data_IF_913723242251
#
_entry.id   IF_913723242251
#
_cell.length_a   1.000
_cell.length_b   1.000
_cell.length_c   1.000
_cell.angle_alpha   90.00
_cell.angle_beta   90.00
_cell.angle_gamma   90.00
#
_symmetry.space_group_name_H-M   'P 1'
#
loop_
_entity.id
_entity.type
_entity.pdbx_description
1 polymer ?
#
# COMPACT_ATOMS: atom_id res chain seq x y z
N UNK A 1 -21.20 -21.23 -42.79
CA UNK A 1 -21.68 -21.50 -41.59
C UNK A 1 -20.38 -21.07 -40.52
N UNK A 2 -19.09 -21.50 -41.41
CA UNK A 2 -17.51 -21.41 -41.11
C UNK A 2 -17.18 -20.24 -40.37
N UNK A 3 -17.02 -18.79 -41.50
CA UNK A 3 -16.96 -17.81 -41.46
C UNK A 3 -17.71 -16.79 -40.74
N UNK A 4 -19.26 -17.24 -40.35
CA UNK A 4 -19.96 -16.46 -39.49
C UNK A 4 -19.89 -16.74 -38.13
N UNK A 5 -19.24 -17.65 -37.41
CA UNK A 5 -18.64 -18.01 -36.13
C UNK A 5 -17.23 -17.46 -36.42
N UNK A 6 -16.21 -17.77 -37.31
CA UNK A 6 -14.90 -16.93 -37.00
C UNK A 6 -15.48 -15.68 -36.72
N UNK A 7 -15.93 -14.71 -37.71
CA UNK A 7 -16.27 -12.92 -37.59
C UNK A 7 -16.97 -13.15 -36.40
N UNK A 8 -17.76 -13.77 -35.91
CA UNK A 8 -18.64 -13.43 -34.63
C UNK A 8 -17.78 -13.65 -33.24
N UNK A 9 -16.80 -15.09 -33.21
CA UNK A 9 -15.72 -14.88 -32.29
C UNK A 9 -14.72 -13.64 -32.19
N UNK A 10 -14.41 -13.32 -33.77
CA UNK A 10 -13.64 -11.71 -33.57
C UNK A 10 -14.23 -10.55 -33.03
N UNK A 11 -15.23 -10.75 -33.64
CA UNK A 11 -16.26 -9.19 -32.81
C UNK A 11 -16.53 -9.42 -31.28
N UNK A 12 -16.80 -10.62 -31.15
CA UNK A 12 -17.03 -10.77 -29.64
C UNK A 12 -15.35 -10.58 -28.79
N UNK A 13 -14.19 -11.22 -29.57
CA UNK A 13 -12.80 -10.51 -28.64
C UNK A 13 -12.50 -8.93 -28.58
N UNK A 14 -12.55 -8.47 -29.81
CA UNK A 14 -12.84 -6.93 -29.36
C UNK A 14 -13.38 -6.25 -28.74
N UNK A 15 -15.05 -6.81 -28.59
CA UNK A 15 -15.68 -6.30 -27.56
C UNK A 15 -14.99 -6.48 -26.01
N UNK A 16 -14.62 -7.71 -25.74
CA UNK A 16 -14.25 -8.02 -24.82
C UNK A 16 -12.98 -7.36 -24.59
N UNK A 17 -11.89 -7.32 -25.50
CA UNK A 17 -10.47 -6.25 -25.13
C UNK A 17 -10.97 -5.21 -25.25
N UNK A 18 -12.00 -4.57 -25.91
CA UNK A 18 -12.42 -2.77 -25.54
C UNK A 18 -12.92 -2.64 -23.80
N UNK A 19 -13.75 -3.93 -23.32
CA UNK A 19 -13.77 -3.41 -21.98
C UNK A 19 -13.01 -3.35 -21.34
N UNK A 20 -12.39 -4.36 -21.61
CA UNK A 20 -11.21 -5.04 -20.39
C UNK A 20 -10.34 -4.18 -20.46
N UNK A 21 -9.94 -4.14 -21.77
CA UNK A 21 -8.48 -2.96 -22.15
C UNK A 21 -8.76 -1.48 -22.72
N UNK A 22 -8.95 -0.60 -21.42
CA UNK A 22 -9.43 0.56 -22.40
C UNK A 22 -8.48 1.57 -22.56
N UNK A 23 -7.01 0.99 -22.49
CA UNK A 23 -5.87 1.95 -22.44
C UNK A 23 -5.70 2.83 -21.73
N UNK A 24 -6.16 3.27 -20.52
CA UNK A 24 -6.16 4.22 -19.74
C UNK A 24 -5.60 3.74 -18.46
N UNK A 25 -4.45 3.97 -17.55
CA UNK A 25 -3.14 3.47 -16.58
C UNK A 25 -4.54 3.78 -15.49
N UNK A 26 -5.25 5.11 -15.43
CA UNK A 26 -5.73 5.70 -13.77
C UNK A 26 -6.90 4.26 -13.76
N UNK A 27 -7.52 3.71 -14.96
CA UNK A 27 -8.41 2.75 -14.73
C UNK A 27 -8.13 1.27 -14.25
N UNK A 28 -6.76 1.24 -14.73
CA UNK A 28 -6.24 -0.48 -14.11
C UNK A 28 -5.59 0.37 -12.50
N UNK A 29 -5.12 1.34 -12.36
CA UNK A 29 -4.64 1.74 -10.67
C UNK A 29 -6.14 1.29 -9.79
N UNK A 30 -7.01 2.19 -10.25
CA UNK A 30 -8.93 1.94 -9.50
C UNK A 30 -9.30 0.93 -9.31
N UNK A 31 -9.50 -0.14 -10.83
CA UNK A 31 -9.74 -1.44 -10.72
C UNK A 31 -8.44 -2.11 -9.57
N UNK A 32 -7.35 -2.23 -9.43
CA UNK A 32 -6.96 -2.83 -9.00
C UNK A 32 -6.99 -2.37 -7.34
N UNK A 33 -7.09 -1.29 -6.96
CA UNK A 33 -6.97 -0.94 -5.83
C UNK A 33 -8.48 -0.94 -4.96
N UNK A 34 -10.06 -0.83 -5.92
CA UNK A 34 -11.29 -1.88 -5.70
C UNK A 34 -10.89 -3.17 -5.34
N UNK A 35 -10.42 -4.32 -6.31
CA UNK A 35 -9.92 -5.22 -6.27
C UNK A 35 -9.62 -6.22 -4.78
N UNK A 36 -8.42 -5.31 -4.35
CA UNK A 36 -7.71 -5.16 -3.09
C UNK A 36 -8.79 -4.70 -1.89
N UNK A 37 -9.86 -3.90 -2.30
CA UNK A 37 -10.23 -3.51 -0.77
C UNK A 37 -11.26 -4.39 -0.51
N UNK A 38 -12.23 -4.82 -1.44
CA UNK A 38 -12.74 -6.09 -1.88
C UNK A 38 -12.03 -7.43 -1.12
N UNK A 39 -11.00 -7.68 -1.68
CA UNK A 39 -10.41 -8.71 -1.00
C UNK A 39 -10.07 -8.87 0.60
N UNK A 40 -9.55 -7.41 0.62
CA UNK A 40 -9.38 -7.38 2.26
C UNK A 40 -10.70 -7.15 3.38
N UNK A 41 -11.90 -7.02 2.73
CA UNK A 41 -12.96 -6.04 3.77
C UNK A 41 -13.88 -7.10 3.45
N UNK A 42 -14.56 -8.05 2.32
CA UNK A 42 -15.48 -8.55 2.14
C UNK A 42 -15.44 -9.98 3.36
N UNK A 43 -13.95 -10.67 3.58
CA UNK A 43 -14.12 -11.67 4.22
C UNK A 43 -13.85 -11.04 5.68
N UNK A 44 -13.84 -10.01 6.00
CA UNK A 44 -13.36 -9.48 7.39
C UNK A 44 -14.95 -9.11 8.04
N UNK A 45 -16.15 -8.68 7.22
CA UNK A 45 -17.18 -8.61 7.13
C UNK A 45 -18.22 -9.94 6.81
N UNK A 46 -17.82 -10.65 6.16
CA UNK A 46 -19.07 -12.21 5.78
C UNK A 46 -18.79 -12.91 7.26
N UNK A 47 -17.37 -13.10 7.62
CA UNK A 47 -17.00 -13.37 8.38
C UNK A 47 -17.02 -13.44 9.99
N UNK A 48 -17.39 -11.99 10.07
CA UNK A 48 -17.64 -11.00 11.51
C UNK A 48 -16.46 -11.02 12.11
N UNK A 49 -15.12 -11.04 11.28
CA UNK A 49 -13.97 -11.34 12.36
C UNK A 49 -13.45 -9.92 12.52
N UNK A 50 -13.68 -9.15 12.82
CA UNK A 50 -13.41 -7.46 12.94
C UNK A 50 -12.45 -7.69 14.03
N UNK A 51 -11.54 -6.93 14.06
CA UNK A 51 -10.14 -6.83 15.03
C UNK A 51 -10.97 -6.18 16.28
N UNK A 52 -10.55 -6.31 17.59
CA UNK A 52 -10.68 -5.69 18.76
C UNK A 52 -10.00 -4.19 18.33
N UNK A 53 -10.82 -3.30 19.33
CA UNK A 53 -9.93 -2.04 19.33
C UNK A 53 -8.91 -2.09 19.99
N UNK A 54 -7.64 -1.98 19.25
CA UNK A 54 -6.11 -2.12 20.28
C UNK A 54 -6.38 -0.71 21.50
N UNK A 55 -6.17 -1.56 22.82
CA UNK A 55 -6.12 -0.08 23.80
C UNK A 55 -4.71 0.60 23.81
N UNK A 56 -5.36 1.77 23.93
CA UNK A 56 -4.07 3.06 23.78
C UNK A 56 -2.71 2.79 24.47
N UNK A 57 -1.89 2.12 23.76
CA UNK A 57 -0.33 2.22 24.52
C UNK A 57 -0.16 3.29 25.33
N UNK A 58 -0.41 3.04 26.34
CA UNK A 58 0.48 4.13 28.08
C UNK A 58 1.66 4.29 27.97
N UNK A 59 2.73 3.52 27.36
CA UNK A 59 4.06 3.39 27.89
C UNK A 59 4.90 3.67 26.47
N UNK A 60 4.22 4.81 25.98
CA UNK A 60 4.99 5.50 25.05
C UNK A 60 6.25 6.21 25.25
N UNK A 61 7.28 6.19 24.21
CA UNK A 61 8.27 7.31 24.95
C UNK A 61 8.18 8.65 24.18
N UNK A 62 8.34 9.51 24.56
CA UNK A 62 8.18 10.85 23.96
C UNK A 62 9.40 10.56 22.18
N UNK A 63 9.80 9.96 22.26
CA UNK A 63 10.66 10.04 20.54
C UNK A 63 9.70 9.22 19.64
N UNK A 64 9.32 8.29 20.44
CA UNK A 64 8.22 7.33 19.48
C UNK A 64 7.42 7.81 19.07
N UNK A 65 6.61 9.19 19.51
CA UNK A 65 5.78 9.88 19.67
C UNK A 65 6.03 10.63 18.49
N UNK A 66 7.28 11.55 18.59
CA UNK A 66 7.61 12.03 18.16
C UNK A 66 8.10 11.70 16.81
N UNK A 67 8.26 10.80 16.23
CA UNK A 67 8.70 10.14 14.89
C UNK A 67 7.24 9.67 13.68
N UNK A 68 6.49 9.26 15.20
CA UNK A 68 4.98 9.19 14.48
C UNK A 68 4.56 10.77 14.23
N UNK A 69 4.65 11.15 14.67
CA UNK A 69 4.06 13.17 14.42
C UNK A 69 4.82 13.79 12.75
N UNK A 70 6.23 12.88 13.00
CA UNK A 70 6.49 13.62 11.94
C UNK A 70 6.04 12.91 11.18
N UNK A 71 6.24 11.47 10.33
CA UNK A 71 5.33 10.66 9.84
C UNK A 71 4.04 10.63 9.42
N UNK A 72 2.71 11.34 10.19
CA UNK A 72 1.67 11.78 9.89
C UNK A 72 1.90 13.48 9.50
N UNK A 73 2.69 14.06 9.97
CA UNK A 73 3.13 15.39 9.03
C UNK A 73 3.44 14.86 7.52
N UNK A 74 4.78 14.28 7.87
CA UNK A 74 5.06 13.82 6.18
C UNK A 74 4.05 13.15 5.36
N UNK A 75 3.02 12.66 5.35
CA UNK A 75 2.00 11.97 4.88
C UNK A 75 1.04 13.24 4.56
N UNK A 76 0.18 13.92 5.59
CA UNK A 76 -0.20 15.45 5.10
C UNK A 76 0.23 15.66 3.94
N UNK A 77 1.68 16.03 4.21
CA UNK A 77 2.64 16.94 3.27
C UNK A 77 2.74 16.45 1.95
N UNK A 78 2.72 15.23 1.85
CA UNK A 78 2.93 14.06 -0.04
C UNK A 78 1.31 14.45 -0.01
N UNK A 79 0.15 14.34 0.86
CA UNK A 79 -1.25 14.54 -0.20
C UNK A 79 -1.49 16.16 -0.71
N UNK A 80 -1.05 17.29 0.49
CA UNK A 80 -1.15 18.19 -0.18
C UNK A 80 -0.38 19.17 -1.23
N UNK A 81 0.85 18.31 -1.38
CA UNK A 81 2.09 18.75 -2.41
C UNK A 81 1.72 19.89 -4.04
N UNK A 82 2.02 20.53 -3.52
CA UNK A 82 1.47 21.96 -4.40
C UNK A 82 2.34 21.13 -6.30
N UNK A 83 3.63 20.47 -5.93
CA UNK A 83 3.95 19.92 -6.98
C UNK A 83 4.96 18.56 -6.62
N UNK A 84 4.87 17.70 -7.77
CA UNK A 84 5.43 16.25 -7.42
C UNK A 84 6.74 16.00 -7.10
N UNK A 85 7.95 17.28 -7.17
CA UNK A 85 9.05 17.29 -6.28
C UNK A 85 8.87 17.39 -4.97
N UNK A 86 7.79 18.15 -4.45
CA UNK A 86 7.95 18.56 -3.05
C UNK A 86 6.82 17.10 -2.52
N UNK A 87 6.10 16.43 -3.44
CA UNK A 87 5.87 15.51 -3.13
C UNK A 87 6.45 14.14 -2.57
N UNK A 88 7.25 14.20 -3.86
CA UNK A 88 9.20 13.33 -3.84
C UNK A 88 9.44 13.20 -2.13
N UNK A 89 9.77 14.56 -2.23
CA UNK A 89 10.71 14.83 -1.06
C UNK A 89 9.82 14.99 -0.01
N UNK A 90 8.68 15.41 0.76
CA UNK A 90 7.61 14.81 1.78
C UNK A 90 8.06 13.45 1.81
N UNK A 91 7.32 12.31 0.90
CA UNK A 91 7.20 10.86 0.58
C UNK A 91 8.56 10.61 1.37
N UNK A 92 10.01 10.99 0.82
CA UNK A 92 11.39 11.04 1.61
C UNK A 92 11.39 11.29 3.12
N UNK A 93 10.69 12.40 3.92
CA UNK A 93 10.90 12.25 5.22
C UNK A 93 9.95 11.81 5.75
N UNK A 94 8.63 11.47 5.16
CA UNK A 94 7.80 10.54 5.65
C UNK A 94 8.31 8.42 6.01
N UNK A 95 9.08 8.27 4.10
CA UNK A 95 9.39 6.84 4.47
C UNK A 95 10.71 6.67 5.67
N UNK A 96 11.68 7.70 6.24
CA UNK A 96 12.50 8.04 7.10
C UNK A 96 12.50 7.88 8.18
N UNK A 97 11.05 8.31 8.68
CA UNK A 97 10.69 8.59 10.19
C UNK A 97 9.97 7.36 10.64
N UNK A 98 9.63 6.30 9.40
CA UNK A 98 8.55 5.40 9.46
C UNK A 98 10.08 4.31 9.24
N UNK A 99 11.18 4.39 8.32
CA UNK A 99 12.77 3.66 9.46
C UNK A 99 12.83 3.80 10.65
N UNK A 100 13.09 5.30 10.95
CA UNK A 100 13.88 5.15 12.46
C UNK A 100 12.50 4.61 13.24
N UNK A 101 11.32 4.70 13.27
CA UNK A 101 10.66 3.66 13.64
C UNK A 101 10.34 2.43 14.10
N UNK A 102 10.56 1.86 12.73
CA UNK A 102 10.96 0.36 12.84
C UNK A 102 12.00 -0.07 13.87
N UNK A 103 13.67 0.89 13.94
CA UNK A 103 14.47 0.68 14.52
C UNK A 103 14.18 1.14 16.03
N UNK A 104 13.10 1.95 16.66
CA UNK A 104 12.58 2.02 17.67
C UNK A 104 11.90 0.87 18.45
N UNK A 105 11.32 0.27 17.81
CA UNK A 105 10.75 -0.90 17.89
C UNK A 105 11.37 -2.13 18.11
N UNK A 106 12.72 -2.27 17.81
CA UNK A 106 13.65 -3.23 17.94
C UNK A 106 13.46 -4.22 16.28
N UNK A 107 12.93 -3.73 15.00
CA UNK A 107 13.63 -4.73 14.34
C UNK A 107 14.24 -3.23 13.27
N UNK A 108 15.65 -3.49 13.30
CA UNK A 108 17.15 -3.43 12.39
C UNK A 108 17.06 -3.32 11.42
N UNK A 109 16.38 -4.61 10.49
CA UNK A 109 16.59 -5.51 9.59
C UNK A 109 15.71 -4.45 8.51
N UNK A 110 14.29 -3.94 9.53
CA UNK A 110 13.42 -3.60 8.81
C UNK A 110 13.84 -1.94 8.20
N UNK A 111 14.44 -1.41 9.75
CA UNK A 111 14.88 0.03 9.30
C UNK A 111 15.72 0.45 8.10
N UNK A 112 16.55 -0.87 8.14
CA UNK A 112 17.72 -0.83 7.06
C UNK A 112 17.52 -1.11 5.88
N UNK A 113 16.52 -1.77 5.51
CA UNK A 113 15.83 -2.09 4.28
C UNK A 113 14.91 -0.83 4.02
N UNK A 114 13.99 -0.67 4.53
CA UNK A 114 13.63 0.89 4.13
C UNK A 114 14.06 2.31 4.26
N UNK A 115 15.34 2.22 4.86
CA UNK A 115 16.36 3.17 4.10
C UNK A 115 16.71 3.35 3.56
N UNK A 116 17.44 1.66 2.68
CA UNK A 116 17.49 2.08 1.54
C UNK A 116 16.60 2.29 -0.05
N UNK A 117 15.76 1.29 0.30
CA UNK A 117 14.74 1.77 -0.20
C UNK A 117 13.98 2.85 -0.80
N UNK A 118 13.91 3.67 0.51
CA UNK A 118 13.51 5.26 0.16
C UNK A 118 15.08 6.09 -0.31
N UNK A 119 15.67 5.79 0.65
CA UNK A 119 16.83 6.76 -0.22
C UNK A 119 17.12 6.50 -2.21
N UNK A 120 16.87 5.28 -2.47
CA UNK A 120 17.07 5.00 -3.56
C UNK A 120 15.68 5.37 -4.87
N UNK A 121 14.76 5.37 -3.74
CA UNK A 121 12.87 5.60 -4.79
C UNK A 121 13.27 7.11 -4.58
N UNK A 122 13.85 7.86 -3.77
CA UNK A 122 13.80 9.17 -3.72
C UNK A 122 14.66 9.94 -4.67
N UNK A 123 15.90 9.51 -4.76
CA UNK A 123 16.72 9.64 -5.91
C UNK A 123 16.30 9.40 -7.10
N UNK A 124 15.66 8.33 -7.57
CA UNK A 124 15.47 7.68 -8.95
C UNK A 124 14.09 8.37 -9.61
N UNK A 125 12.84 8.52 -8.35
CA UNK A 125 11.91 9.60 -8.55
C UNK A 125 12.24 11.15 -8.82
N UNK A 126 13.19 11.83 -8.36
CA UNK A 126 13.41 12.91 -8.32
C UNK A 126 14.77 13.23 -9.80
N UNK A 127 15.24 12.20 -10.25
CA UNK A 127 15.89 11.84 -11.78
C UNK A 127 14.93 11.78 -12.65
N UNK A 128 14.06 10.89 -12.59
CA UNK A 128 12.63 11.17 -13.58
C UNK A 128 11.93 11.90 -13.86
N UNK A 129 11.58 12.69 -12.75
CA UNK A 129 10.68 13.85 -12.51
C UNK A 129 11.47 15.14 -13.27
N UNK A 130 12.93 15.40 -13.33
CA UNK A 130 13.81 16.70 -13.24
C UNK A 130 14.00 16.18 -15.03
N UNK A 131 13.91 14.87 -15.65
CA UNK A 131 14.08 14.58 -17.31
C UNK A 131 12.41 14.81 -17.74
N UNK A 132 11.39 14.50 -16.84
CA UNK A 132 10.24 14.68 -17.67
C UNK A 132 9.41 16.04 -17.49
N UNK A 133 9.19 16.37 -18.59
CA UNK A 133 8.25 17.42 -18.65
C UNK A 133 6.96 17.39 -18.53
N UNK A 134 6.45 16.83 -17.49
CA UNK A 134 5.00 17.02 -16.84
C UNK A 134 4.23 17.83 -16.89
N UNK A 135 2.76 18.03 -17.79
CA UNK A 135 1.92 19.53 -16.71
C UNK A 135 1.85 18.99 -15.44
N UNK A 136 1.91 19.78 -14.43
CA UNK A 136 1.50 19.64 -13.09
C UNK A 136 -0.64 19.65 -13.44
N UNK A 137 -0.63 19.99 -13.98
CA UNK A 137 -2.61 20.05 -14.16
C UNK A 137 -3.05 18.68 -13.84
N UNK A 138 -4.15 18.53 -12.96
CA UNK A 138 -4.71 17.34 -12.84
C UNK A 138 -5.86 17.65 -13.38
N UNK A 139 -6.48 17.13 -14.56
CA UNK A 139 -7.35 17.24 -15.42
C UNK A 139 -8.61 16.20 -14.64
N UNK A 140 -8.87 15.73 -14.15
CA UNK A 140 -9.72 15.08 -13.20
C UNK A 140 -10.58 15.65 -13.20
N UNK A 141 -12.86 14.83 -13.37
CA UNK A 141 -13.40 15.39 -12.49
C UNK A 141 -13.61 15.06 -11.30
N UNK A 142 -13.75 15.78 -10.54
CA UNK A 142 -14.37 15.86 -8.98
C UNK A 142 -15.05 14.68 -8.39
N UNK A 143 -15.80 14.36 -9.14
CA UNK A 143 -16.38 13.19 -9.12
C UNK A 143 -15.19 11.81 -9.29
N UNK A 144 -14.28 11.89 -10.26
CA UNK A 144 -13.78 10.53 -10.47
C UNK A 144 -12.69 10.81 -9.16
N UNK A 145 -11.92 12.17 -8.75
CA UNK A 145 -10.86 12.26 -6.99
C UNK A 145 -11.81 11.45 -6.24
N UNK A 146 -13.12 11.66 -6.16
CA UNK A 146 -13.85 11.77 -4.64
C UNK A 146 -13.78 9.99 -4.84
N UNK A 147 -14.06 9.31 -6.00
CA UNK A 147 -14.06 7.86 -6.15
C UNK A 147 -13.04 7.08 -5.97
N UNK A 148 -11.38 7.92 -6.52
CA UNK A 148 -10.36 7.44 -6.13
C UNK A 148 -10.18 7.66 -4.64
N UNK A 149 -10.57 9.05 -4.26
CA UNK A 149 -10.05 8.70 -3.09
C UNK A 149 -11.21 7.57 -1.66
N UNK A 150 -12.14 7.42 -1.77
CA UNK A 150 -13.13 6.58 -0.95
C UNK A 150 -12.52 4.90 -1.14
N UNK A 151 -12.14 4.62 -2.71
CA UNK A 151 -11.46 3.28 -2.84
C UNK A 151 -10.12 3.46 -2.08
N UNK A 152 -9.54 4.20 -2.11
CA UNK A 152 -7.85 4.69 -1.27
C UNK A 152 -7.85 4.55 -0.18
N UNK A 153 -9.13 5.11 0.74
CA UNK A 153 -9.22 5.07 2.12
C UNK A 153 -9.89 3.40 2.55
N UNK A 154 -10.74 2.99 1.37
CA UNK A 154 -11.48 1.40 1.68
C UNK A 154 -9.96 0.80 1.38
N UNK A 155 -9.21 0.76 0.65
CA UNK A 155 -8.35 -0.22 0.83
C UNK A 155 -7.32 -0.16 1.80
N UNK A 156 -6.86 1.36 2.47
CA UNK A 156 -6.29 1.60 3.77
C UNK A 156 -6.65 1.04 4.68
N UNK A 157 -8.01 1.42 4.78
CA UNK A 157 -8.85 0.80 6.01
C UNK A 157 -8.60 -0.58 6.13
N UNK A 158 -9.20 -1.28 4.96
CA UNK A 158 -8.91 -2.65 4.58
C UNK A 158 -7.38 -3.28 5.53
N UNK A 159 -6.49 -2.87 4.99
CA UNK A 159 -5.11 -3.58 5.09
C UNK A 159 -5.38 -2.72 6.72
N UNK A 160 -5.37 -2.12 7.21
CA UNK A 160 -5.16 -1.25 9.21
C UNK A 160 -5.79 -2.57 9.77
N UNK A 161 -7.22 -2.66 9.11
CA UNK A 161 -8.34 -3.97 10.23
C UNK A 161 -7.33 -5.46 9.39
N UNK A 162 -6.87 -5.63 8.82
CA UNK A 162 -5.93 -7.10 8.62
C UNK A 162 -5.11 -6.79 9.23
N UNK A 163 -4.05 -6.17 9.40
CA UNK A 163 -3.16 -6.19 10.32
C UNK A 163 -3.26 -6.04 11.62
N UNK A 164 -4.19 -5.45 12.39
CA UNK A 164 -4.15 -5.86 13.72
C UNK A 164 -5.43 -6.71 13.87
N UNK A 165 -6.20 -7.34 12.84
CA UNK A 165 -6.64 -8.80 12.76
C UNK A 165 -5.61 -9.96 12.96
N UNK A 166 -4.03 -9.95 12.22
CA UNK A 166 -3.07 -10.43 12.10
C UNK A 166 -2.48 -10.54 13.91
N UNK A 167 -2.25 -9.55 14.06
CA UNK A 167 -1.27 -9.25 15.60
C UNK A 167 -2.19 -10.05 16.85
N UNK A 168 -3.55 -10.32 17.13
CA UNK A 168 -4.62 -11.05 17.62
C UNK A 168 -3.97 -12.21 18.13
N UNK A 169 -3.90 -12.88 16.68
CA UNK A 169 -3.78 -14.04 17.16
C UNK A 169 -2.18 -14.57 17.30
N UNK A 170 -2.08 -15.23 18.68
CA UNK A 170 -0.58 -15.76 19.29
C UNK A 170 0.23 -16.47 18.17
N UNK A 171 1.24 -16.33 18.29
CA UNK A 171 2.42 -16.91 17.07
C UNK A 171 2.07 -18.57 17.77
N UNK A 172 1.87 -18.91 16.87
CA UNK A 172 2.21 -20.14 16.95
C UNK A 172 3.78 -21.24 16.79
N UNK A 173 4.15 -21.32 17.76
CA UNK A 173 5.76 -21.80 18.04
C UNK A 173 6.23 -22.81 17.51
N UNK A 174 4.87 -23.87 17.37
CA UNK A 174 5.09 -25.17 17.02
C UNK A 174 6.06 -25.43 15.93
N UNK A 175 6.31 -24.83 14.94
CA UNK A 175 7.14 -24.72 13.65
C UNK A 175 8.38 -24.52 14.45
N UNK A 176 8.93 -23.45 15.75
CA UNK A 176 10.27 -22.92 16.13
C UNK A 176 10.43 -23.76 16.95
N UNK A 177 9.63 -24.36 17.51
CA UNK A 177 10.09 -26.00 18.96
C UNK A 177 10.37 -27.38 17.82
N UNK A 178 9.63 -27.17 16.99
CA UNK A 178 10.23 -28.28 15.91
C UNK A 178 11.73 -28.54 15.41
N UNK A 179 11.81 -27.02 14.84
CA UNK A 179 12.73 -26.64 14.15
C UNK A 179 14.43 -26.80 15.37
N UNK A 180 14.22 -26.57 16.78
CA UNK A 180 15.22 -26.25 18.15
C UNK A 180 15.34 -27.61 17.95
N UNK A 181 14.25 -28.44 18.24
CA UNK A 181 14.29 -29.59 18.89
C UNK A 181 15.37 -30.85 18.03
N UNK A 182 15.06 -30.66 16.43
CA UNK A 182 15.68 -31.13 15.72
C UNK A 182 16.94 -30.77 15.16
N UNK A 183 17.10 -29.63 15.10
CA UNK A 183 18.57 -28.81 15.07
C UNK A 183 19.80 -29.42 15.86
N UNK A 184 19.22 -30.15 16.49
CA UNK A 184 20.70 -30.52 17.74
C UNK A 184 20.81 -31.94 17.43
N UNK A 185 19.92 -32.72 16.51
CA UNK A 185 19.89 -33.89 15.93
C UNK A 185 21.29 -34.05 14.84
N UNK A 186 21.43 -32.93 13.86
CA UNK A 186 21.94 -32.90 12.91
C UNK A 186 23.71 -32.18 12.51
N UNK A 187 23.51 -31.95 14.18
CA UNK A 187 25.09 -30.65 14.44
C UNK A 187 25.65 -31.79 15.58
#
# INVERSE_FOLDING_TARGET
AFDAVISGLVKLSFYVTRILQPGRLEFYVTVTFAIIALVLLVPLFAYGELPAMPSWPTDMLLHEITFIVIAIIGLIAVLTAASRLTAIVALGIQGFAVAVLFLLFGAPDLAFTQFMVETLSVVILTLVMTRLRLSPSDHRHRGQKVLDGTIALACGTGFALMLLKATERPFNTDLTEFFSAYSKIIA
#
